data_IF_508428488829
#
_entry.id   IF_508428488829
#
_cell.length_a   1.000
_cell.length_b   1.000
_cell.length_c   1.000
_cell.angle_alpha   90.00
_cell.angle_beta   90.00
_cell.angle_gamma   90.00
#
_symmetry.space_group_name_H-M   'P 1'
#
loop_
_entity.id
_entity.type
_entity.pdbx_description
1 polymer ?
#
# COMPACT_ATOMS: atom_id res chain seq x y z
N UNK A 1 12.63 10.30 -3.40
CA UNK A 1 11.19 10.28 -3.45
C UNK A 1 10.82 9.72 -2.21
N UNK A 2 10.67 10.33 -0.78
CA UNK A 2 9.43 9.93 0.41
C UNK A 2 8.38 9.42 -0.10
N UNK A 3 8.32 8.35 0.31
CA UNK A 3 7.17 7.57 0.38
C UNK A 3 6.15 8.18 1.04
N UNK A 4 5.68 9.27 1.65
CA UNK A 4 4.88 9.86 1.94
C UNK A 4 5.03 11.32 1.56
N UNK A 5 4.67 12.01 0.73
CA UNK A 5 4.56 13.37 0.46
C UNK A 5 3.60 13.64 1.46
N UNK A 6 4.81 14.11 2.54
CA UNK A 6 3.37 14.80 3.98
C UNK A 6 3.32 16.75 3.77
N UNK A 7 3.90 17.19 2.63
CA UNK A 7 3.98 18.64 2.40
C UNK A 7 2.66 19.09 1.57
N UNK A 8 2.11 18.10 0.75
CA UNK A 8 0.61 17.89 0.08
C UNK A 8 -0.27 18.06 1.10
N UNK A 9 -1.29 19.01 0.30
CA UNK A 9 -2.57 19.68 1.00
C UNK A 9 -3.46 18.18 1.39
N UNK A 10 -4.01 18.60 2.09
CA UNK A 10 -4.99 16.89 2.02
C UNK A 10 -6.61 17.47 0.70
N UNK A 11 -6.57 16.27 0.26
CA UNK A 11 -7.82 16.10 -1.03
C UNK A 11 -8.77 17.37 -0.01
N UNK A 12 -9.87 17.56 -0.87
CA UNK A 12 -11.30 17.96 -0.23
C UNK A 12 -12.27 17.02 0.25
N UNK A 13 -11.74 16.16 -0.93
CA UNK A 13 -12.72 14.70 -0.26
C UNK A 13 -12.89 13.98 0.76
N UNK A 14 -10.98 13.81 1.41
CA UNK A 14 -10.29 13.59 2.58
C UNK A 14 -11.13 14.31 3.87
N UNK A 15 -10.73 15.67 3.70
CA UNK A 15 -11.06 16.46 4.72
C UNK A 15 -12.86 16.60 4.93
N UNK A 16 -13.10 16.42 4.32
CA UNK A 16 -14.84 15.80 4.48
C UNK A 16 -15.15 14.78 4.99
N UNK A 17 -15.07 13.97 5.25
CA UNK A 17 -15.09 12.28 5.21
C UNK A 17 -14.22 12.11 6.41
N UNK A 18 -13.30 12.39 6.69
CA UNK A 18 -12.25 11.61 7.54
C UNK A 18 -12.51 11.63 8.81
N UNK A 19 -12.82 13.02 9.50
CA UNK A 19 -13.46 13.09 10.50
C UNK A 19 -14.36 11.53 10.77
N UNK A 20 -15.30 11.88 10.42
CA UNK A 20 -16.64 10.84 10.34
C UNK A 20 -16.32 9.41 10.14
N UNK A 21 -14.84 9.16 9.32
CA UNK A 21 -14.16 7.74 8.87
C UNK A 21 -13.30 7.11 10.95
N UNK A 22 -12.56 7.97 11.02
CA UNK A 22 -12.34 8.16 12.31
C UNK A 22 -12.89 7.64 13.39
N UNK A 23 -13.98 8.51 13.54
CA UNK A 23 -15.20 8.32 14.66
C UNK A 23 -15.85 6.93 14.61
N UNK A 24 -16.24 6.73 13.09
CA UNK A 24 -17.29 5.39 12.75
C UNK A 24 -16.21 3.90 13.37
N UNK A 25 -14.18 4.27 13.39
CA UNK A 25 -13.98 3.36 13.29
C UNK A 25 -13.34 3.26 14.94
N UNK A 26 -13.05 4.16 15.44
CA UNK A 26 -13.39 4.32 17.19
C UNK A 26 -14.53 3.92 17.53
N UNK A 27 -15.03 3.78 16.98
CA UNK A 27 -16.68 3.47 17.55
C UNK A 27 -16.92 1.93 17.31
N UNK A 28 -16.78 1.73 16.65
CA UNK A 28 -16.43 -0.17 15.99
C UNK A 28 -15.46 -0.82 17.23
N UNK A 29 -14.20 -0.09 17.49
CA UNK A 29 -13.46 -0.31 18.43
C UNK A 29 -14.23 -0.50 19.61
N UNK A 30 -14.69 0.53 20.20
CA UNK A 30 -15.24 0.84 21.36
C UNK A 30 -16.58 -0.52 21.72
N UNK A 31 -17.56 -0.47 20.82
CA UNK A 31 -18.43 -1.27 20.50
C UNK A 31 -17.52 -2.75 21.14
N UNK A 32 -16.66 -3.29 20.23
CA UNK A 32 -16.09 -4.93 20.52
C UNK A 32 -15.27 -4.70 21.93
N UNK A 33 -14.76 -3.45 22.56
CA UNK A 33 -14.47 -4.10 23.78
C UNK A 33 -15.53 -3.37 25.08
N UNK A 34 -16.69 -3.24 24.84
CA UNK A 34 -17.90 -3.32 25.50
C UNK A 34 -18.15 -4.14 26.55
N UNK A 35 -17.95 -5.17 26.35
CA UNK A 35 -17.78 -7.08 27.29
C UNK A 35 -17.17 -7.01 28.16
N UNK A 36 -15.66 -6.65 27.22
CA UNK A 36 -14.10 -7.11 28.11
C UNK A 36 -13.75 -5.69 28.78
N UNK A 37 -14.03 -4.11 28.67
CA UNK A 37 -13.30 -3.13 29.15
C UNK A 37 -14.12 -1.98 29.05
N UNK A 38 -15.49 -2.19 29.95
CA UNK A 38 -16.42 -1.20 29.90
C UNK A 38 -16.41 0.29 30.06
N UNK A 39 -15.41 0.61 31.03
CA UNK A 39 -14.31 1.90 31.39
C UNK A 39 -13.87 2.52 30.15
N UNK A 40 -12.44 1.25 29.16
CA UNK A 40 -12.25 1.54 28.05
C UNK A 40 -12.81 2.19 26.78
N UNK A 41 -14.16 1.06 26.53
CA UNK A 41 -15.15 1.52 25.79
C UNK A 41 -15.81 2.48 25.82
N UNK A 42 -16.40 3.04 26.89
CA UNK A 42 -16.76 4.32 27.45
C UNK A 42 -15.77 5.77 26.76
N UNK A 43 -14.38 5.71 27.31
CA UNK A 43 -14.11 6.46 27.08
C UNK A 43 -13.25 6.82 26.06
N UNK A 44 -13.10 5.54 24.90
CA UNK A 44 -13.05 5.27 23.34
C UNK A 44 -14.21 5.98 22.59
N UNK A 45 -15.16 5.60 23.16
CA UNK A 45 -16.82 6.06 22.74
C UNK A 45 -16.80 7.99 23.07
N UNK A 46 -16.29 8.48 24.30
CA UNK A 46 -16.26 9.73 24.45
C UNK A 46 -15.57 11.28 24.11
N UNK A 47 -13.76 9.64 24.00
CA UNK A 47 -13.25 10.78 22.74
C UNK A 47 -13.14 10.41 21.35
N UNK A 48 -13.92 9.88 20.32
CA UNK A 48 -14.23 9.64 19.15
C UNK A 48 -15.18 10.69 19.13
N UNK A 49 -16.88 10.95 20.02
CA UNK A 49 -17.21 11.98 19.72
C UNK A 49 -16.64 13.10 19.82
N UNK A 50 -15.85 13.55 20.91
CA UNK A 50 -15.08 15.37 21.12
C UNK A 50 -13.61 15.24 19.89
N UNK A 51 -12.91 14.33 19.17
CA UNK A 51 -12.28 14.31 18.29
C UNK A 51 -13.23 15.03 16.78
N UNK A 52 -14.07 13.87 16.85
CA UNK A 52 -14.94 14.51 15.56
C UNK A 52 -15.69 15.86 15.73
N UNK A 53 -16.24 16.17 17.04
CA UNK A 53 -16.97 17.41 17.05
C UNK A 53 -15.78 18.78 17.15
N UNK A 54 -14.40 18.38 17.46
CA UNK A 54 -13.06 19.47 17.27
C UNK A 54 -12.88 19.41 15.38
N UNK A 55 -12.68 18.15 15.18
CA UNK A 55 -12.10 18.26 13.53
C UNK A 55 -13.15 18.92 12.89
N UNK A 56 -14.93 18.97 13.48
CA UNK A 56 -15.67 19.65 12.47
C UNK A 56 -15.71 21.18 12.71
N UNK A 57 -15.81 21.15 14.10
CA UNK A 57 -15.84 22.83 14.63
C UNK A 57 -14.79 23.72 14.13
N UNK A 58 -13.36 23.20 14.13
CA UNK A 58 -11.74 23.88 14.55
C UNK A 58 -11.55 23.79 13.16
N UNK A 59 -11.59 24.08 11.45
CA UNK A 59 -11.27 23.75 10.50
C UNK A 59 -9.85 24.10 10.53
N UNK A 60 -9.04 24.72 11.14
CA UNK A 60 -7.82 24.62 11.33
C UNK A 60 -6.79 23.40 12.06
N UNK A 61 -8.00 22.37 12.79
CA UNK A 61 -7.36 21.31 13.21
C UNK A 61 -7.59 20.37 12.18
N UNK A 62 -8.06 20.36 11.16
CA UNK A 62 -7.87 19.09 9.88
C UNK A 62 -6.68 18.88 9.80
N UNK A 63 -5.91 19.62 9.13
CA UNK A 63 -4.71 19.26 8.32
C UNK A 63 -3.31 18.30 9.27
N UNK A 64 -3.83 18.97 10.91
CA UNK A 64 -3.01 19.08 11.91
C UNK A 64 -3.24 17.00 11.80
N UNK A 65 -5.08 16.66 12.25
CA UNK A 65 -5.26 15.17 12.94
C UNK A 65 -5.14 14.65 11.47
N UNK A 66 -5.48 14.98 10.20
CA UNK A 66 -5.05 13.75 9.52
C UNK A 66 -3.35 13.09 8.95
N UNK A 67 -2.44 14.37 9.21
CA UNK A 67 -1.42 14.07 9.10
C UNK A 67 -0.54 13.53 10.29
N UNK A 68 -1.18 13.23 11.68
CA UNK A 68 -0.65 12.81 12.60
C UNK A 68 -1.25 11.28 12.71
N UNK A 69 -2.79 10.76 12.20
CA UNK A 69 -2.95 9.84 11.82
C UNK A 69 -2.08 9.07 10.83
N UNK A 70 -1.87 9.72 9.97
CA UNK A 70 -1.01 9.47 8.90
C UNK A 70 0.26 8.68 8.83
N UNK A 71 1.05 9.58 9.81
CA UNK A 71 1.82 9.37 10.51
C UNK A 71 2.23 7.92 11.01
N UNK A 72 1.10 8.04 12.73
CA UNK A 72 0.64 7.06 13.57
C UNK A 72 0.44 5.70 12.12
N UNK A 73 -0.55 5.41 11.33
CA UNK A 73 -0.68 4.66 10.60
C UNK A 73 0.32 3.65 9.45
N UNK A 74 1.43 4.66 9.18
CA UNK A 74 2.84 4.56 7.95
C UNK A 74 3.14 3.45 8.39
N UNK A 75 3.46 2.91 9.83
CA UNK A 75 4.62 1.43 9.92
C UNK A 75 3.50 0.35 9.56
N UNK A 76 2.47 0.61 10.04
CA UNK A 76 1.63 -0.21 9.35
C UNK A 76 0.97 -0.72 8.03
N UNK A 77 0.94 0.26 7.34
CA UNK A 77 1.05 0.52 6.05
C UNK A 77 2.47 -0.12 5.34
N UNK A 78 3.42 0.53 5.52
CA UNK A 78 4.66 -0.22 5.58
C UNK A 78 5.13 -1.32 6.12
N UNK A 79 5.00 -2.26 6.64
CA UNK A 79 4.44 -3.09 7.15
C UNK A 79 3.95 -4.33 6.11
N UNK A 80 2.87 -4.03 6.41
CA UNK A 80 1.45 -4.71 5.10
C UNK A 80 2.11 -4.83 3.72
N UNK A 81 2.76 -3.62 3.31
CA UNK A 81 3.00 -3.43 1.90
C UNK A 81 4.62 -4.51 1.49
N UNK A 82 5.19 -4.62 3.03
CA UNK A 82 6.67 -5.79 2.68
C UNK A 82 6.33 -6.78 2.62
N UNK A 83 4.60 -7.18 3.52
CA UNK A 83 4.40 -8.67 3.83
C UNK A 83 3.79 -8.98 2.83
N UNK A 84 2.66 -8.21 2.04
CA UNK A 84 1.96 -8.72 0.48
C UNK A 84 3.02 -8.58 -0.33
N UNK A 85 4.38 -7.72 -0.61
CA UNK A 85 5.22 -8.08 -2.09
C UNK A 85 5.86 -9.95 -1.56
N UNK A 86 6.00 -9.71 -0.09
CA UNK A 86 7.32 -11.10 0.26
C UNK A 86 5.65 -11.96 0.26
N UNK A 87 5.20 -12.40 0.44
CA UNK A 87 3.88 -13.04 -0.03
C UNK A 87 3.55 -13.46 -1.36
N UNK A 88 3.77 -12.68 -2.01
CA UNK A 88 3.55 -12.90 -3.28
C UNK A 88 4.60 -13.73 -3.97
N UNK A 89 5.83 -13.03 -3.51
CA UNK A 89 7.04 -13.34 -3.89
C UNK A 89 7.35 -14.88 -3.89
N UNK A 90 6.93 -15.47 -2.25
CA UNK A 90 7.05 -16.57 -1.97
C UNK A 90 6.23 -17.60 -1.69
N UNK A 91 4.93 -17.19 -2.18
CA UNK A 91 3.97 -18.08 -2.27
C UNK A 91 3.47 -18.19 -4.00
N UNK A 92 3.64 -17.12 -4.67
CA UNK A 92 3.48 -17.29 -6.38
C UNK A 92 4.62 -17.80 -7.20
N UNK A 93 5.44 -16.53 -7.09
CA UNK A 93 6.65 -15.92 -7.98
C UNK A 93 7.29 -17.51 -7.98
N UNK A 94 7.95 -17.50 -6.68
CA UNK A 94 9.23 -18.68 -6.36
C UNK A 94 8.75 -20.00 -6.51
N UNK A 95 7.52 -20.38 -6.11
CA UNK A 95 6.99 -21.67 -6.89
C UNK A 95 6.48 -21.73 -7.66
N UNK A 96 6.11 -21.07 -8.86
CA UNK A 96 6.21 -20.95 -10.29
C UNK A 96 7.31 -21.08 -10.99
N UNK A 97 8.54 -20.73 -10.40
CA UNK A 97 9.77 -20.53 -10.54
C UNK A 97 10.85 -22.11 -10.64
N UNK A 98 10.12 -22.61 -9.46
CA UNK A 98 10.69 -23.73 -9.11
C UNK A 98 9.75 -25.01 -10.11
N UNK A 99 8.58 -24.84 -10.45
CA UNK A 99 7.98 -25.50 -11.21
C UNK A 99 8.48 -25.52 -12.43
N UNK A 100 8.88 -24.24 -13.27
CA UNK A 100 9.47 -24.22 -14.48
C UNK A 100 10.62 -24.69 -14.74
N UNK A 101 11.68 -24.25 -13.93
CA UNK A 101 12.59 -25.04 -13.46
C UNK A 101 12.88 -26.44 -13.52
N UNK A 102 11.95 -27.12 -12.32
CA UNK A 102 11.53 -28.97 -12.83
C UNK A 102 11.32 -29.22 -14.18
N UNK A 103 10.64 -28.51 -14.62
CA UNK A 103 10.06 -28.75 -16.50
C UNK A 103 10.96 -28.24 -17.33
N UNK A 104 12.33 -28.06 -16.67
CA UNK A 104 13.61 -27.97 -17.63
C UNK A 104 12.96 -26.50 -18.66
N UNK A 105 12.22 -25.79 -18.57
CA UNK A 105 11.76 -24.23 -19.14
C UNK A 105 12.60 -23.09 -18.76
N UNK A 106 13.60 -22.83 -19.30
CA UNK A 106 14.36 -21.82 -19.06
C UNK A 106 14.25 -20.32 -19.65
N UNK A 107 12.83 -19.75 -19.54
CA UNK A 107 12.36 -18.46 -19.95
C UNK A 107 13.69 -17.19 -20.19
N UNK A 108 14.73 -17.09 -19.20
CA UNK A 108 15.42 -16.28 -19.06
C UNK A 108 17.03 -16.66 -19.37
N UNK A 109 17.09 -17.54 -20.45
CA UNK A 109 18.10 -18.39 -21.02
C UNK A 109 19.38 -18.79 -20.20
N UNK A 110 18.84 -18.47 -18.77
CA UNK A 110 20.75 -18.42 -17.52
C UNK A 110 21.24 -19.62 -17.92
N UNK A 111 20.78 -20.59 -18.40
CA UNK A 111 22.26 -22.12 -18.35
C UNK A 111 23.18 -21.24 -19.55
N UNK A 112 24.16 -21.53 -18.93
CA UNK A 112 25.87 -21.05 -19.75
C UNK A 112 25.88 -21.94 -20.60
N UNK A 113 25.87 -21.83 -21.94
CA UNK A 113 25.89 -22.14 -23.44
C UNK A 113 27.07 -22.01 -23.78
N UNK A 114 28.27 -22.16 -22.84
CA UNK A 114 30.02 -21.78 -23.13
C UNK A 114 30.00 -20.89 -24.11
N UNK A 115 29.37 -19.88 -24.18
CA UNK A 115 29.70 -18.45 -24.91
C UNK A 115 29.93 -17.17 -23.85
N UNK A 116 31.01 -16.28 -24.24
CA UNK A 116 31.78 -15.74 -23.30
C UNK A 116 30.75 -14.21 -22.61
N UNK A 117 29.48 -14.41 -23.61
CA UNK A 117 28.56 -13.28 -23.32
C UNK A 117 27.31 -14.07 -23.17
N UNK A 118 26.33 -13.63 -22.94
CA UNK A 118 24.83 -13.70 -22.95
C UNK A 118 24.25 -12.59 -23.90
N UNK A 119 24.82 -12.30 -24.56
CA UNK A 119 25.01 -11.15 -25.76
C UNK A 119 23.64 -11.68 -26.91
N UNK A 120 22.36 -11.03 -27.07
CA UNK A 120 21.75 -11.24 -27.94
C UNK A 120 21.67 -10.05 -29.18
N UNK A 121 22.37 -11.02 -30.26
CA UNK A 121 22.40 -10.04 -31.17
C UNK A 121 21.17 -9.30 -31.33
N UNK A 122 20.77 -7.90 -31.78
CA UNK A 122 20.18 -7.16 -31.74
C UNK A 122 19.43 -7.79 -33.29
N UNK A 123 18.48 -8.43 -33.49
CA UNK A 123 18.67 -8.57 -35.61
C UNK A 123 18.10 -7.06 -35.99
N UNK A 124 19.18 -6.97 -37.26
CA UNK A 124 19.03 -5.66 -37.84
C UNK A 124 17.23 -5.75 -37.92
N UNK A 125 16.42 -4.71 -37.76
CA UNK A 125 15.06 -4.77 -37.77
C UNK A 125 14.80 -4.14 -38.86
N UNK A 126 13.99 -4.26 -40.01
CA UNK A 126 13.42 -3.74 -41.05
C UNK A 126 12.50 -2.54 -40.59
N UNK A 127 13.25 -1.14 -41.25
CA UNK A 127 12.13 0.25 -41.34
C UNK A 127 11.62 0.68 -40.26
N UNK A 128 12.01 2.32 -39.90
CA UNK A 128 10.97 2.87 -38.90
C UNK A 128 9.42 2.81 -39.28
N UNK A 129 9.05 2.11 -40.28
CA UNK A 129 7.91 2.08 -40.24
C UNK A 129 7.16 0.73 -39.74
N UNK A 130 7.94 0.15 -38.77
CA UNK A 130 7.51 -0.87 -38.00
C UNK A 130 7.08 -0.43 -36.73
N UNK A 131 7.22 0.60 -36.23
CA UNK A 131 6.98 1.61 -35.31
C UNK A 131 5.63 1.69 -35.18
N UNK A 132 5.33 2.01 -36.15
CA UNK A 132 3.51 2.34 -36.38
C UNK A 132 2.43 0.85 -36.40
N UNK A 133 3.28 -0.43 -36.28
CA UNK A 133 2.51 -1.56 -36.50
C UNK A 133 3.02 -2.17 -35.09
N UNK A 134 1.89 -1.88 -33.78
CA UNK A 134 2.10 -2.18 -32.27
C UNK A 134 1.35 -3.19 -32.21
N UNK A 135 0.56 -4.03 -33.24
CA UNK A 135 -0.16 -5.00 -32.65
C UNK A 135 -0.40 -5.76 -34.09
#
# INVERSE_FOLDING_TARGET
MTLLDTQSAPSASMRRWFGLSLMLVLMIFAYLLRQSATGLAIALSVTSVAIAVAYYLLPTTQPFVIRTWQRLTYPIAWLVSHVLLGGVFFAILLPMAIIARALGYDPLRLKHHGESSNWIARRDQDGPSRYFKQF
#
